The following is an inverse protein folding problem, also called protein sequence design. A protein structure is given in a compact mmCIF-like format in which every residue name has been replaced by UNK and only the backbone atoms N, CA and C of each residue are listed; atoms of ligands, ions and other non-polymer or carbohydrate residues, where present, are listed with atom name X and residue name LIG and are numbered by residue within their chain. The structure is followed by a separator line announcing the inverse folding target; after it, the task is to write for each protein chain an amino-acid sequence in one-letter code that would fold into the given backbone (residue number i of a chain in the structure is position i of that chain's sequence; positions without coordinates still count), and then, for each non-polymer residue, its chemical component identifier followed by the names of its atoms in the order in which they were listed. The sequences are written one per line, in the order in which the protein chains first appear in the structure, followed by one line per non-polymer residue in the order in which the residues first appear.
data_IF_590967632640
#
_entry.id   IF_590967632640
#
_cell.length_a   1.000
_cell.length_b   1.000
_cell.length_c   1.000
_cell.angle_alpha   90.00
_cell.angle_beta   90.00
_cell.angle_gamma   90.00
#
_symmetry.space_group_name_H-M   'P 1'
#
loop_
_entity.id
_entity.type
_entity.pdbx_description
1 polymer ?
#
# COMPACT_ATOMS: atom_id res chain seq x y z
N UNK A 1 -1.02 -3.63 30.43
CA UNK A 1 -0.97 -3.15 28.85
C UNK A 1 -0.26 -3.56 28.04
N UNK A 2 -0.30 -4.48 27.32
CA UNK A 2 0.73 -4.70 26.15
C UNK A 2 1.32 -3.50 25.08
N UNK A 3 2.74 -3.43 25.93
CA UNK A 3 3.55 -2.77 25.16
C UNK A 3 3.81 -2.72 24.05
N UNK A 4 3.50 -1.76 23.07
CA UNK A 4 3.30 -1.70 21.48
C UNK A 4 4.46 -1.56 21.00
N UNK A 5 5.83 -1.92 20.69
CA UNK A 5 7.02 -1.53 20.09
C UNK A 5 6.95 -2.41 19.02
N UNK A 6 8.84 -1.61 18.37
CA UNK A 6 9.24 -2.05 16.98
C UNK A 6 9.86 -3.57 17.11
N UNK A 7 9.83 -4.53 15.84
CA UNK A 7 10.56 -5.41 16.37
C UNK A 7 12.04 -5.76 16.70
N UNK A 8 11.51 -6.63 17.62
CA UNK A 8 13.19 -6.75 18.52
C UNK A 8 13.03 -5.34 19.43
N UNK A 9 12.52 -4.97 19.44
CA UNK A 9 12.07 -3.85 20.63
C UNK A 9 12.96 -2.88 20.60
N UNK A 10 13.31 -2.39 19.22
CA UNK A 10 14.25 -1.32 19.28
C UNK A 10 13.99 0.36 19.66
N UNK A 11 14.77 0.66 20.10
CA UNK A 11 14.48 2.56 20.51
C UNK A 11 15.05 3.30 19.61
N UNK A 12 14.12 3.86 18.47
CA UNK A 12 14.98 4.63 17.26
C UNK A 12 14.72 6.10 17.32
N UNK A 13 14.21 6.61 19.01
CA UNK A 13 13.70 8.45 19.07
C UNK A 13 12.71 8.98 18.21
N UNK A 14 13.58 10.41 18.26
CA UNK A 14 12.57 10.92 17.03
C UNK A 14 13.01 10.75 15.75
N UNK A 15 12.28 10.70 14.66
CA UNK A 15 12.36 10.21 13.47
C UNK A 15 11.42 11.36 12.61
N UNK A 16 11.60 11.78 11.59
CA UNK A 16 10.71 12.16 10.74
C UNK A 16 9.93 10.96 9.76
N UNK A 17 8.60 11.63 8.94
CA UNK A 17 8.03 10.73 8.84
C UNK A 17 9.09 9.82 7.59
N UNK A 18 9.95 10.48 6.62
CA UNK A 18 10.62 9.38 6.06
C UNK A 18 11.77 9.34 6.52
N UNK A 19 12.21 9.32 7.50
CA UNK A 19 13.26 8.14 8.18
C UNK A 19 12.20 6.91 9.13
N UNK A 20 10.65 7.15 9.50
CA UNK A 20 10.04 6.21 10.16
C UNK A 20 9.99 5.31 9.04
N UNK A 21 9.47 5.66 7.81
CA UNK A 21 9.47 4.93 6.56
C UNK A 21 10.41 4.03 6.42
N UNK A 22 11.53 4.91 5.87
CA UNK A 22 12.77 4.07 6.06
C UNK A 22 12.50 2.95 7.00
N UNK A 23 12.85 3.15 7.65
CA UNK A 23 12.99 2.15 9.05
C UNK A 23 12.16 1.33 9.40
N UNK A 24 11.33 1.65 8.68
CA UNK A 24 10.33 0.47 9.43
C UNK A 24 9.47 0.77 11.07
N UNK A 25 9.29 2.13 11.53
CA UNK A 25 9.36 2.52 12.56
C UNK A 25 7.79 2.15 12.95
N UNK A 26 7.30 0.87 13.83
CA UNK A 26 5.85 1.18 14.32
C UNK A 26 5.47 1.88 14.93
N UNK A 27 6.32 2.46 16.08
CA UNK A 27 5.83 3.28 17.06
C UNK A 27 5.23 4.77 16.50
N UNK A 28 6.46 4.86 15.02
CA UNK A 28 5.46 6.27 14.50
C UNK A 28 4.39 6.10 13.97
N UNK A 29 4.51 4.80 13.38
CA UNK A 29 3.22 4.69 12.70
C UNK A 29 1.43 4.09 13.47
N UNK A 30 2.20 3.58 14.81
CA UNK A 30 0.77 3.66 15.71
C UNK A 30 0.16 5.00 16.08
N UNK A 31 1.02 6.11 16.73
CA UNK A 31 0.69 6.94 17.18
C UNK A 31 0.63 8.32 15.67
N UNK A 32 1.01 7.55 14.59
CA UNK A 32 0.03 8.36 13.21
C UNK A 32 -1.71 7.91 13.39
N UNK A 33 -1.34 6.60 13.43
CA UNK A 33 -2.73 5.89 13.00
C UNK A 33 -3.62 6.17 14.27
N UNK A 34 -3.04 6.69 15.46
CA UNK A 34 -3.77 7.12 16.70
C UNK A 34 -4.12 8.68 16.67
N UNK A 35 -4.15 9.24 15.45
CA UNK A 35 -3.79 10.53 15.32
C UNK A 35 -5.04 10.79 14.43
N UNK A 36 -4.74 9.93 13.14
CA UNK A 36 -5.18 9.96 11.94
C UNK A 36 -6.91 9.08 11.90
N UNK A 37 -6.50 8.04 13.02
CA UNK A 37 -8.03 7.24 13.01
C UNK A 37 -8.29 6.46 12.19
N UNK A 38 -9.09 5.38 12.64
CA UNK A 38 -8.99 3.98 11.36
C UNK A 38 -10.18 4.38 10.44
N UNK A 39 -11.35 5.23 10.72
CA UNK A 39 -12.26 5.60 9.40
C UNK A 39 -11.32 6.27 8.14
N UNK A 40 -10.09 7.53 8.76
CA UNK A 40 -9.16 8.01 7.67
C UNK A 40 -8.30 6.84 6.79
N UNK A 41 -7.75 6.15 7.95
CA UNK A 41 -7.08 4.62 7.49
C UNK A 41 -7.74 4.23 6.18
N UNK A 42 -8.97 3.70 6.77
CA UNK A 42 -10.13 2.82 5.64
C UNK A 42 -10.35 3.76 4.43
N UNK A 43 -10.63 4.42 4.61
CA UNK A 43 -11.11 5.80 3.53
C UNK A 43 -9.59 6.15 2.47
N UNK A 44 -7.96 6.22 3.29
CA UNK A 44 -7.31 6.26 2.18
C UNK A 44 -6.82 5.09 1.53
N UNK A 45 -7.10 3.95 2.39
CA UNK A 45 -6.63 2.15 1.78
C UNK A 45 -7.89 2.05 0.47
N UNK A 46 -8.92 2.51 0.32
CA UNK A 46 -9.96 2.41 -0.45
C UNK A 46 -9.83 3.53 -1.81
N UNK A 47 -9.15 4.62 -1.40
CA UNK A 47 -8.64 5.68 -2.51
C UNK A 47 -7.19 4.95 -3.36
N UNK A 48 -6.36 4.10 -2.34
CA UNK A 48 -5.36 3.59 -2.65
C UNK A 48 -5.68 2.19 -3.49
N UNK A 49 -7.02 1.55 -3.43
CA UNK A 49 -7.64 0.47 -4.14
C UNK A 49 -7.84 -1.01 -3.62
N UNK A 50 -7.25 -0.36 -2.18
CA UNK A 50 -7.42 -2.08 -1.38
C UNK A 50 -9.01 -1.87 -1.39
N UNK A 51 -9.58 -3.18 -0.65
CA UNK A 51 -10.75 -3.34 -0.73
C UNK A 51 -12.00 -3.66 -1.48
N UNK A 52 -10.92 -3.61 -2.72
CA UNK A 52 -11.91 -3.93 -3.98
C UNK A 52 -10.86 -4.59 -5.19
N UNK A 53 -11.87 -5.26 -6.31
CA UNK A 53 -11.18 -5.34 -7.35
C UNK A 53 -10.27 -4.68 -8.20
N UNK A 54 -8.85 -5.19 -8.83
CA UNK A 54 -8.71 -4.18 -10.00
C UNK A 54 -8.89 -4.44 -10.89
N UNK A 55 -9.90 -5.00 -11.59
CA UNK A 55 -10.44 -5.39 -12.17
C UNK A 55 -9.86 -6.12 -13.28
N UNK A 56 -8.42 -6.66 -13.01
CA UNK A 56 -7.72 -7.54 -14.00
C UNK A 56 -8.60 -8.25 -15.16
N UNK A 57 -8.02 -8.80 -15.78
CA UNK A 57 -8.85 -9.82 -16.74
C UNK A 57 -8.53 -11.19 -16.84
N UNK A 58 -8.47 -11.43 -15.14
CA UNK A 58 -8.32 -12.89 -14.71
C UNK A 58 -9.88 -13.35 -13.77
N UNK A 59 -10.17 -14.46 -13.69
CA UNK A 59 -11.38 -14.60 -13.41
C UNK A 59 -11.17 -15.07 -11.62
N UNK A 60 -11.70 -15.41 -10.74
CA UNK A 60 -11.28 -15.29 -9.20
C UNK A 60 -10.84 -14.44 -8.39
N UNK A 61 -10.58 -13.50 -9.32
CA UNK A 61 -10.44 -11.96 -8.24
C UNK A 61 -10.73 -11.69 -7.03
N UNK A 62 -9.80 -11.79 -5.96
CA UNK A 62 -10.26 -10.89 -4.35
C UNK A 62 -10.17 -10.03 -4.36
N UNK A 63 -11.35 -9.31 -3.65
CA UNK A 63 -11.28 -7.87 -3.23
C UNK A 63 -10.32 -7.74 -2.12
N UNK A 64 -9.75 -8.87 -1.16
CA UNK A 64 -9.08 -8.67 0.31
C UNK A 64 -10.19 -8.38 1.09
N UNK A 65 -9.17 -7.67 2.26
CA UNK A 65 -10.28 -6.87 3.13
C UNK A 65 -9.57 -5.63 3.79
N UNK A 66 -10.34 -4.38 4.17
CA UNK A 66 -9.87 -3.12 4.72
C UNK A 66 -10.67 -3.57 6.09
N UNK A 67 -9.26 -3.23 7.13
CA UNK A 67 -9.53 -3.20 8.59
C UNK A 67 -10.59 -2.04 8.94
N UNK A 68 -11.66 -2.12 9.00
CA UNK A 68 -12.97 -1.14 9.76
C UNK A 68 -13.40 -1.52 10.69
N UNK A 69 -14.78 -0.45 11.43
CA UNK A 69 -15.53 -0.70 12.34
C UNK A 69 -16.30 -1.75 12.38
N UNK A 70 -16.61 -1.50 10.87
CA UNK A 70 -18.14 -1.95 10.24
C UNK A 70 -17.56 -3.22 10.14
N UNK A 71 -16.15 -3.68 9.30
CA UNK A 71 -15.71 -5.02 8.86
C UNK A 71 -15.89 -5.74 9.66
N UNK A 72 -15.17 -5.51 11.43
CA UNK A 72 -15.13 -6.47 12.57
C UNK A 72 -16.32 -6.60 13.20
N UNK A 73 -17.10 -5.67 13.02
CA UNK A 73 -18.62 -5.87 13.58
C UNK A 73 -19.28 -7.20 12.62
N UNK A 74 -18.90 -7.08 11.46
CA UNK A 74 -19.92 -7.69 10.60
C UNK A 74 -19.67 -8.82 10.43
N UNK A 75 -18.13 -9.49 10.75
CA UNK A 75 -17.46 -10.57 10.83
C UNK A 75 -16.86 -11.40 11.87
N UNK A 76 -16.44 -10.45 13.32
CA UNK A 76 -16.47 -11.01 14.47
C UNK A 76 -17.55 -10.65 15.31
N UNK A 77 -18.39 -10.27 14.87
CA UNK A 77 -19.24 -9.19 16.20
C UNK A 77 -18.74 -9.01 16.77
N UNK A 78 -17.41 -8.16 16.74
CA UNK A 78 -16.72 -7.68 18.38
C UNK A 78 -17.37 -5.67 17.90
N UNK A 79 -17.15 -5.23 18.71
CA UNK A 79 -16.79 -3.85 18.93
C UNK A 79 -15.06 -3.31 18.32
N UNK A 80 -14.55 -2.28 18.09
CA UNK A 80 -13.74 -1.56 17.61
C UNK A 80 -12.59 -1.20 18.64
N UNK A 81 -11.41 -1.49 18.77
CA UNK A 81 -10.58 -1.08 19.77
C UNK A 81 -9.62 -0.50 19.08
N UNK A 82 -8.80 0.26 19.93
CA UNK A 82 -7.26 1.00 20.08
C UNK A 82 -6.54 0.17 19.55
N UNK A 83 -6.22 -1.01 20.22
CA UNK A 83 -5.43 -1.94 19.29
C UNK A 83 -5.84 -2.54 18.02
N UNK A 84 -6.83 -2.11 17.73
CA UNK A 84 -7.22 -3.12 16.15
C UNK A 84 -6.75 -1.36 15.24
N UNK A 85 -6.82 -0.43 15.25
CA UNK A 85 -6.05 0.84 14.57
C UNK A 85 -4.92 0.87 14.83
N UNK A 86 -3.96 0.81 15.64
CA UNK A 86 -2.82 0.74 15.88
C UNK A 86 -2.14 -0.70 14.66
N UNK A 87 -2.66 -2.37 15.11
CA UNK A 87 -2.21 -2.31 14.41
C UNK A 87 -2.50 -2.24 12.48
N UNK A 88 -3.69 -1.75 12.07
CA UNK A 88 -4.36 -1.75 11.00
C UNK A 88 -3.22 0.02 10.65
N UNK A 89 -2.77 0.56 11.37
CA UNK A 89 -1.80 1.42 11.06
C UNK A 89 -0.65 0.68 10.60
N UNK A 90 -0.45 -0.15 10.87
CA UNK A 90 1.14 -0.55 10.17
C UNK A 90 0.85 -1.80 9.07
N UNK A 91 -0.11 -2.20 8.81
CA UNK A 91 -0.76 -3.06 7.94
C UNK A 91 -1.16 -4.63 8.75
N UNK A 92 -1.40 -4.36 9.02
CA UNK A 92 -1.75 -5.85 10.13
C UNK A 92 -3.04 -5.74 10.57
N UNK A 93 -3.37 -6.73 11.20
CA UNK A 93 -4.85 -7.31 11.69
C UNK A 93 -6.40 -7.70 10.78
N UNK A 94 -7.00 -6.88 10.78
CA UNK A 94 -8.08 -7.26 9.79
C UNK A 94 -7.20 -7.10 8.20
N UNK A 95 -6.30 -6.44 7.92
CA UNK A 95 -5.89 -6.65 6.68
C UNK A 95 -5.78 -7.40 5.84
N UNK A 96 -6.55 -7.47 4.79
CA UNK A 96 -6.11 -8.83 4.13
C UNK A 96 -5.88 -7.74 2.34
N UNK A 97 -4.70 -8.31 1.23
CA UNK A 97 -4.87 -7.33 0.37
C UNK A 97 -3.76 -8.69 -0.43
N UNK A 98 -4.24 -8.45 -2.10
CA UNK A 98 -4.02 -9.65 -3.01
C UNK A 98 -1.80 -8.66 -3.15
N UNK A 99 -1.37 -9.63 -3.96
CA UNK A 99 -0.40 -9.10 -4.67
C UNK A 99 -0.73 -7.72 -5.70
N UNK A 100 -1.80 -8.14 -6.39
CA UNK A 100 -1.95 -7.24 -7.59
C UNK A 100 -2.82 -6.04 -6.86
N UNK A 101 -2.94 -5.82 -6.17
CA UNK A 101 -3.91 -4.48 -5.39
C UNK A 101 -2.64 -4.18 -4.95
N UNK A 102 -1.49 -4.56 -4.44
CA UNK A 102 -0.07 -3.84 -3.75
C UNK A 102 0.54 -3.36 -5.23
N UNK A 103 0.43 -4.22 -5.97
CA UNK A 103 1.18 -3.30 -7.50
C UNK A 103 0.60 -2.20 -8.17
N UNK A 104 -0.84 -2.19 -8.07
CA UNK A 104 -1.32 -1.17 -8.28
C UNK A 104 -1.34 0.20 -7.23
N UNK A 105 -1.17 -0.31 -5.88
CA UNK A 105 -0.59 0.60 -5.15
C UNK A 105 0.80 1.40 -5.42
N UNK A 106 1.38 0.69 -6.05
CA UNK A 106 2.82 0.63 -5.90
C UNK A 106 2.73 1.57 -7.29
N UNK A 107 2.36 0.80 -8.42
CA UNK A 107 1.97 1.69 -9.80
C UNK A 107 1.84 3.23 -9.63
N UNK A 108 0.24 3.92 -8.42
CA UNK A 108 0.23 4.83 -8.21
C UNK A 108 1.30 5.65 -7.68
N UNK A 109 2.02 5.23 -7.01
CA UNK A 109 3.06 5.70 -5.85
C UNK A 109 3.77 6.57 -7.39
N UNK A 110 4.19 5.58 -7.94
CA UNK A 110 5.33 5.24 -9.36
C UNK A 110 5.27 6.69 -10.05
N UNK A 111 3.78 6.43 -10.19
CA UNK A 111 3.62 7.41 -11.68
C UNK A 111 3.00 8.51 -11.43
N UNK A 112 3.04 9.13 -9.91
CA UNK A 112 2.57 10.56 -9.76
C UNK A 112 0.71 10.61 -9.22
N UNK A 113 0.24 9.58 -9.20
CA UNK A 113 -0.83 9.47 -8.19
C UNK A 113 -1.88 8.83 -9.18
N UNK A 114 -2.02 8.48 -10.61
CA UNK A 114 -2.97 8.01 -11.27
C UNK A 114 -3.30 6.11 -10.97
N UNK A 115 -4.35 5.83 -11.01
CA UNK A 115 -4.80 4.39 -10.90
C UNK A 115 -5.05 3.68 -12.05
N UNK A 116 -4.29 2.69 -12.61
CA UNK A 116 -4.96 2.20 -14.02
C UNK A 116 -5.14 0.57 -13.33
N UNK A 117 -6.54 -0.06 -14.52
CA UNK A 117 -6.64 -0.77 -14.13
C UNK A 117 -5.64 -2.10 -15.04
N UNK A 118 -4.87 -2.60 -14.30
CA UNK A 118 -4.00 -3.78 -14.59
C UNK A 118 -4.76 -4.91 -15.71
N UNK A 119 -3.75 -5.39 -16.62
CA UNK A 119 -4.41 -6.40 -17.47
C UNK A 119 -3.45 -7.26 -18.21
N UNK A 120 -3.62 -8.20 -18.38
CA UNK A 120 -2.79 -9.54 -19.12
C UNK A 120 -2.59 -9.45 -20.71
N UNK A 121 -3.90 -9.20 -21.35
CA UNK A 121 -4.06 -9.45 -22.59
C UNK A 121 -4.03 -8.58 -23.42
N UNK A 122 -2.87 -7.60 -23.99
CA UNK A 122 -2.65 -6.44 -25.06
C UNK A 122 -3.67 -6.70 -26.02
N UNK A 123 -3.22 -7.64 -27.05
CA UNK A 123 -4.07 -7.62 -28.33
C UNK A 123 -4.20 -8.94 -28.37
N UNK A 124 -4.92 -9.43 -29.35
CA UNK A 124 -5.50 -10.71 -30.08
C UNK A 124 -5.15 -10.70 -31.06
N UNK A 125 -4.29 -11.11 -32.03
CA UNK A 125 -3.45 -11.40 -33.24
C UNK A 125 -4.20 -12.98 -33.67
N UNK A 126 -4.73 -12.84 -35.41
CA UNK A 126 -4.95 -13.77 -36.25
C UNK A 126 -3.61 -14.75 -36.41
N UNK A 127 -4.10 -16.37 -37.31
CA UNK A 127 -3.30 -17.31 -37.24
C UNK A 127 -1.96 -16.71 -38.47
N UNK A 128 -2.34 -15.69 -39.38
CA UNK A 128 -1.59 -15.14 -40.35
C UNK A 128 -0.53 -13.64 -39.70
N UNK A 129 -1.07 -13.98 -38.33
CA UNK A 129 0.19 -12.54 -37.51
C UNK A 129 -0.72 -11.25 -37.40
N UNK A 130 -1.96 -11.14 -38.52
CA UNK A 130 -2.56 -9.98 -38.69
C UNK A 130 -3.25 -9.53 -37.09
N UNK A 131 -3.01 -8.17 -36.72
CA UNK A 131 -4.36 -8.07 -35.54
C UNK A 131 -5.46 -8.51 -35.68
N UNK A 132 -6.01 -9.28 -34.96
CA UNK A 132 -7.71 -9.44 -34.91
C UNK A 132 -8.38 -8.26 -33.86
N UNK A 133 -7.88 -8.19 -32.42
CA UNK A 133 -8.93 -7.16 -31.75
C UNK A 133 -7.50 -6.81 -30.56
N UNK A 134 -7.62 -5.33 -30.46
CA UNK A 134 -6.95 -4.51 -29.17
C UNK A 134 -7.98 -3.92 -28.32
N UNK A 135 -7.90 -4.96 -27.01
CA UNK A 135 -9.09 -4.66 -26.15
C UNK A 135 -9.28 -3.28 -25.63
N UNK A 136 -10.46 -2.19 -25.45
CA UNK A 136 -10.38 -0.89 -25.23
C UNK A 136 -10.03 -0.68 -23.69
N UNK A 137 -9.12 -0.08 -23.25
CA UNK A 137 -8.21 0.05 -21.80
C UNK A 137 -9.46 0.87 -21.19
N UNK A 138 -9.82 0.70 -19.72
CA UNK A 138 -9.93 2.05 -19.27
C UNK A 138 -8.88 3.46 -18.56
N UNK A 139 -9.35 4.59 -19.02
CA UNK A 139 -8.48 5.54 -18.92
C UNK A 139 -8.69 5.44 -17.44
N UNK A 140 -6.92 5.89 -16.72
CA UNK A 140 -6.24 6.40 -15.72
C UNK A 140 -6.91 7.15 -15.18
N UNK A 141 -7.20 6.88 -13.48
CA UNK A 141 -8.30 8.11 -12.57
C UNK A 141 -7.01 8.41 -11.53
N UNK A 142 -6.80 9.65 -12.08
CA UNK A 142 -6.09 10.35 -10.66
C UNK A 142 -6.88 9.97 -9.40
N UNK A 143 -6.38 10.12 -8.56
CA UNK A 143 -6.53 9.70 -7.02
C UNK A 143 -6.60 11.12 -6.26
N UNK A 144 -7.11 11.46 -5.43
CA UNK A 144 -7.32 12.61 -4.28
C UNK A 144 -6.20 12.51 -3.41
N UNK A 145 -4.95 12.40 -3.27
CA UNK A 145 -4.35 12.83 -2.81
C UNK A 145 -3.06 13.77 -3.73
N UNK A 146 -2.65 14.49 -2.83
CA UNK A 146 -2.03 15.63 -3.35
C UNK A 146 -0.35 15.31 -3.50
N UNK A 147 -0.03 15.93 -4.80
CA UNK A 147 1.52 15.60 -5.39
C UNK A 147 2.63 16.00 -4.29
N UNK A 148 2.84 16.29 -3.58
CA UNK A 148 3.64 16.49 -2.33
C UNK A 148 3.47 15.37 -1.23
N UNK A 149 2.01 14.71 -1.20
CA UNK A 149 1.92 14.03 -0.15
C UNK A 149 2.82 12.57 -1.17
N UNK A 150 2.14 12.41 -2.30
CA UNK A 150 3.22 11.32 -3.24
C UNK A 150 4.64 11.54 -3.43
N UNK A 151 5.23 12.76 -3.11
CA UNK A 151 6.29 13.13 -3.33
C UNK A 151 7.18 12.14 -2.07
N UNK A 152 6.58 12.72 -0.89
CA UNK A 152 7.09 12.38 0.24
C UNK A 152 7.01 10.75 0.87
N UNK A 153 5.89 10.39 0.41
CA UNK A 153 5.74 8.55 0.27
C UNK A 153 7.71 8.12 -0.84
N UNK A 154 7.37 8.81 -1.63
CA UNK A 154 8.53 8.22 -2.86
C UNK A 154 9.95 8.37 -2.30
N UNK A 155 10.10 9.37 -1.49
CA UNK A 155 11.45 9.31 -0.76
C UNK A 155 11.31 8.62 0.54
N UNK A 156 10.48 8.56 1.22
CA UNK A 156 10.83 7.56 2.33
C UNK A 156 10.77 6.02 1.78
N UNK A 157 10.04 5.85 0.66
CA UNK A 157 10.78 4.39 -0.16
C UNK A 157 11.62 4.44 -0.88
N UNK A 158 12.14 5.32 -1.75
CA UNK A 158 13.46 5.55 -1.64
C UNK A 158 15.29 5.43 -0.81
N UNK A 159 14.56 6.14 0.55
CA UNK A 159 15.88 5.94 1.77
C UNK A 159 15.12 4.56 2.66
N UNK A 160 14.30 3.54 2.06
CA UNK A 160 14.43 2.10 2.99
C UNK A 160 15.61 1.87 1.73
N UNK A 161 15.90 2.12 0.76
CA UNK A 161 17.03 1.04 0.27
C UNK A 161 18.44 1.88 0.00
N UNK A 162 18.78 3.05 0.96
CA UNK A 162 19.72 3.54 1.08
C UNK A 162 20.40 2.59 1.74
N UNK A 163 21.54 3.56 2.93
CA UNK A 163 22.39 3.24 4.12
C UNK A 163 21.49 3.60 4.99
N UNK A 164 21.72 3.02 5.74
CA UNK A 164 20.29 3.23 6.99
C UNK A 164 18.89 2.72 7.17
N UNK A 165 18.62 2.41 5.88
CA UNK A 165 16.92 1.62 5.39
C UNK A 165 17.32 0.23 5.63
N UNK A 166 15.75 -0.41 5.91
CA UNK A 166 15.62 -1.56 6.07
C UNK A 166 16.15 -2.67 5.22
N UNK A 167 16.72 -2.08 3.54
CA UNK A 167 16.78 -2.90 2.58
C UNK A 167 17.67 -2.29 1.79
N UNK A 168 18.73 -2.13 3.20
CA UNK A 168 20.07 -0.87 2.47
C UNK A 168 21.05 -2.03 1.99
N UNK A 169 21.10 -3.17 1.70
CA UNK A 169 21.57 -4.51 0.71
C UNK A 169 21.27 -3.98 -0.88
N UNK A 170 20.24 -3.29 -0.82
CA UNK A 170 20.21 -2.79 -2.06
C UNK A 170 20.82 -1.32 -3.17
N UNK A 171 21.77 -0.86 -2.07
CA UNK A 171 22.44 0.49 -1.86
C UNK A 171 23.47 0.02 -2.77
N UNK A 172 23.82 1.09 -3.71
CA UNK A 172 24.37 0.73 -4.59
C UNK A 172 24.19 -0.03 -6.13
N UNK A 173 23.44 -0.70 -6.20
CA UNK A 173 22.75 -1.02 -7.67
C UNK A 173 23.14 0.26 -8.56
N UNK A 174 23.40 -0.34 -10.15
CA UNK A 174 23.57 1.00 -11.08
C UNK A 174 22.05 1.59 -11.43
N UNK A 175 20.72 1.43 -10.93
CA UNK A 175 19.93 1.82 -11.00
C UNK A 175 19.32 2.14 -9.54
N UNK A 176 18.89 3.39 -9.59
CA UNK A 176 18.29 3.08 -7.31
C UNK A 176 17.32 2.55 -7.98
N UNK A 177 16.28 2.05 -6.72
CA UNK A 177 15.59 1.29 -6.36
C UNK A 177 14.40 2.09 -5.41
N UNK A 178 13.33 1.96 -5.60
CA UNK A 178 12.62 2.39 -4.10
C UNK A 178 11.66 1.45 -3.42
N UNK A 179 11.42 0.96 -2.36
CA UNK A 179 10.85 -0.49 -1.87
C UNK A 179 9.71 0.04 -0.47
N UNK A 180 9.67 -0.69 -0.09
CA UNK A 180 9.27 -1.28 1.47
C UNK A 180 9.34 -2.22 2.06
N UNK A 181 9.83 -2.62 2.82
CA UNK A 181 9.51 -4.13 3.36
C UNK A 181 8.49 -4.46 4.61
N UNK A 182 7.91 -5.62 4.51
CA UNK A 182 7.03 -6.18 4.65
C UNK A 182 7.23 -7.23 5.56
#
# INVERSE_FOLDING_TARGET
VPTMGNAGGEVLGWLTFIKALAMSDNVYFYELGYRVGIDNIEKYAHIFGFGERTGIDLEGESKGLVASKKVKREIWDEDWRLGDTFNAAIGQGFNLTTPIQLSVMLSIVANGGTKYQPYLVDSIINSDGSLFEKPKRAEGKHIDVSQQTIDYIRMGMSATTQEGGTASYFAGLPKPIAGKTG
#
